data_IF_479330055026
#
_entry.id   IF_479330055026
#
_cell.length_a   1.000
_cell.length_b   1.000
_cell.length_c   1.000
_cell.angle_alpha   90.00
_cell.angle_beta   90.00
_cell.angle_gamma   90.00
#
_symmetry.space_group_name_H-M   'P 1'
#
loop_
_entity.id
_entity.type
_entity.pdbx_description
1 polymer ?
#
# COMPACT_ATOMS: atom_id res chain seq x y z
N UNK A 1 -16.63 21.75 14.80
CA UNK A 1 -17.51 20.52 14.69
C UNK A 1 -16.76 20.01 12.73
N UNK A 2 -16.04 19.72 13.02
CA UNK A 2 -15.44 19.17 11.27
C UNK A 2 -17.12 18.02 10.89
N UNK A 3 -17.22 18.01 9.82
CA UNK A 3 -18.54 17.30 9.03
C UNK A 3 -17.73 16.39 8.26
N UNK A 4 -17.80 15.23 8.16
CA UNK A 4 -17.37 14.24 7.03
C UNK A 4 -17.87 14.58 5.87
N UNK A 5 -16.54 14.75 5.08
CA UNK A 5 -17.03 14.39 3.63
C UNK A 5 -17.06 13.80 3.23
N UNK A 6 -18.03 13.76 2.51
CA UNK A 6 -18.81 13.21 1.34
C UNK A 6 -17.98 12.73 0.24
N UNK A 7 -17.58 11.67 -0.05
CA UNK A 7 -17.12 11.13 -1.50
C UNK A 7 -18.00 10.99 -2.60
N UNK A 8 -17.56 11.16 -3.71
CA UNK A 8 -18.26 10.40 -4.84
C UNK A 8 -17.60 9.74 -6.11
N UNK A 9 -18.39 8.86 -6.52
CA UNK A 9 -17.91 7.78 -7.68
C UNK A 9 -17.30 8.83 -8.54
N UNK A 10 -15.55 8.28 -8.46
CA UNK A 10 -14.54 9.31 -9.99
C UNK A 10 -14.18 10.05 -8.97
N UNK A 11 -14.19 10.60 -8.12
CA UNK A 11 -12.94 11.38 -7.35
C UNK A 11 -12.05 10.71 -7.22
N UNK A 12 -11.00 11.66 -7.14
CA UNK A 12 -9.20 10.87 -7.72
C UNK A 12 -8.41 11.71 -6.52
N UNK A 13 -7.84 11.49 -6.48
CA UNK A 13 -6.23 12.64 -5.75
C UNK A 13 -5.45 11.72 -6.25
N UNK A 14 -4.03 12.49 -6.64
CA UNK A 14 -2.78 12.05 -6.75
C UNK A 14 -1.95 12.28 -5.89
N UNK A 15 -0.93 11.52 -5.45
CA UNK A 15 0.34 12.24 -4.32
C UNK A 15 1.77 11.81 -4.98
N UNK A 16 2.75 12.85 -4.57
CA UNK A 16 4.03 12.63 -5.26
C UNK A 16 4.42 11.62 -4.18
N UNK A 17 5.04 10.70 -4.05
CA UNK A 17 5.81 9.68 -2.68
C UNK A 17 7.05 9.85 -3.47
N UNK A 18 7.48 10.21 -1.88
CA UNK A 18 9.37 9.65 -1.56
C UNK A 18 9.74 8.37 -0.88
N UNK A 19 10.14 7.79 -1.08
CA UNK A 19 10.53 6.12 -0.29
C UNK A 19 11.69 5.90 0.02
N UNK A 20 11.73 6.32 1.63
CA UNK A 20 13.33 5.27 1.86
C UNK A 20 12.94 4.04 1.98
N UNK A 21 13.43 2.64 1.07
CA UNK A 21 13.51 1.73 1.20
C UNK A 21 14.59 1.03 1.64
N UNK A 22 15.72 1.80 2.39
CA UNK A 22 17.02 1.21 2.78
C UNK A 22 16.96 -0.16 3.37
N UNK A 23 15.81 0.13 4.75
CA UNK A 23 15.45 -1.07 5.14
C UNK A 23 15.28 -2.20 4.60
N UNK A 24 14.97 -2.37 3.63
CA UNK A 24 14.40 -3.82 2.77
C UNK A 24 15.97 -4.23 2.06
N UNK A 25 16.56 -3.77 1.91
CA UNK A 25 18.15 -4.47 1.61
C UNK A 25 18.62 -4.64 2.94
N UNK A 26 19.01 -3.95 4.01
CA UNK A 26 19.68 -4.12 5.18
C UNK A 26 19.19 -5.42 6.00
N UNK A 27 18.27 -5.49 6.09
CA UNK A 27 17.38 -6.80 6.80
C UNK A 27 17.34 -7.97 5.72
N UNK A 28 17.55 -7.61 4.82
CA UNK A 28 18.06 -8.82 4.21
C UNK A 28 18.72 -9.36 3.34
N UNK A 29 19.61 -11.01 4.29
CA UNK A 29 20.31 -11.49 4.13
C UNK A 29 21.12 -11.99 2.69
N UNK A 30 20.36 -12.27 1.48
CA UNK A 30 20.25 -12.37 0.27
C UNK A 30 20.85 -10.78 -0.33
N UNK A 31 20.34 -9.99 -0.27
CA UNK A 31 20.76 -8.72 -0.68
C UNK A 31 21.85 -7.83 -0.03
N UNK A 32 22.49 -8.71 0.71
CA UNK A 32 24.02 -8.39 1.48
C UNK A 32 25.00 -7.89 0.30
N UNK A 33 25.37 -6.70 0.95
CA UNK A 33 26.31 -5.61 -0.04
C UNK A 33 25.18 -4.72 -1.34
N UNK A 34 23.85 -4.59 -1.63
CA UNK A 34 23.34 -3.91 -1.91
C UNK A 34 23.45 -2.64 -1.97
N UNK A 35 23.03 -1.76 -2.49
CA UNK A 35 22.59 -0.05 -2.00
C UNK A 35 21.21 0.32 -3.06
N UNK A 36 20.94 0.98 -2.53
CA UNK A 36 19.28 1.67 -2.71
C UNK A 36 19.30 3.15 -2.54
N UNK A 37 18.92 4.01 -3.54
CA UNK A 37 18.33 5.42 -3.12
C UNK A 37 17.22 5.38 -3.04
N UNK A 38 16.87 6.98 -2.54
CA UNK A 38 15.53 6.83 -2.23
C UNK A 38 14.76 6.84 -4.00
N UNK A 39 13.62 6.16 -3.57
CA UNK A 39 12.72 5.66 -4.54
C UNK A 39 11.49 7.32 -4.57
N UNK A 40 11.59 7.60 -5.94
CA UNK A 40 10.39 8.84 -6.59
C UNK A 40 9.09 8.16 -7.29
N UNK A 41 8.26 8.58 -6.79
CA UNK A 41 7.06 8.35 -8.17
C UNK A 41 5.53 9.18 -7.48
N UNK A 42 4.68 8.67 -8.21
CA UNK A 42 3.29 8.94 -7.83
C UNK A 42 2.17 7.81 -7.03
N UNK A 43 1.39 8.19 -6.34
CA UNK A 43 0.31 7.64 -6.09
C UNK A 43 -1.30 8.11 -6.72
N UNK A 44 -1.96 7.59 -7.05
CA UNK A 44 -3.45 7.84 -7.21
C UNK A 44 -4.46 7.15 -6.30
N UNK A 45 -5.35 7.63 -5.99
CA UNK A 45 -5.93 7.22 -5.13
C UNK A 45 -7.65 7.41 -5.80
N UNK A 46 -8.94 6.66 -6.04
CA UNK A 46 -9.60 7.03 -6.50
C UNK A 46 -10.67 6.34 -6.17
N UNK A 47 -12.17 6.94 -5.74
CA UNK A 47 -13.39 6.42 -5.24
C UNK A 47 -14.03 5.44 -6.77
N UNK A 48 -13.42 4.48 -6.68
CA UNK A 48 -14.03 3.58 -7.82
C UNK A 48 -15.74 2.87 -7.61
N UNK A 49 -16.23 2.94 -6.53
CA UNK A 49 -17.42 2.33 -6.36
C UNK A 49 -17.84 3.25 -4.75
N UNK A 50 -19.56 3.10 -4.62
CA UNK A 50 -19.98 2.83 -3.33
C UNK A 50 -21.55 1.91 -3.30
N UNK A 51 -21.10 0.76 -2.19
CA UNK A 51 -21.87 -0.33 -2.58
C UNK A 51 -21.92 -0.71 -1.19
N UNK A 52 -22.55 -2.00 -0.90
CA UNK A 52 -22.93 -2.74 0.20
C UNK A 52 -21.38 -3.69 0.34
N UNK A 53 -20.64 -3.38 1.67
CA UNK A 53 -19.69 -4.73 1.90
C UNK A 53 -19.82 -5.57 2.92
N UNK A 54 -19.67 -7.01 2.92
CA UNK A 54 -19.45 -7.95 3.60
C UNK A 54 -18.96 -8.18 4.50
N UNK A 55 -19.07 -7.90 6.04
CA UNK A 55 -18.31 -8.40 6.87
C UNK A 55 -18.88 -9.05 7.96
N UNK A 56 -18.11 -10.37 8.27
CA UNK A 56 -18.73 -11.45 8.42
C UNK A 56 -20.54 -11.60 8.87
N UNK A 57 -21.06 -11.12 7.48
CA UNK A 57 -22.45 -11.50 7.59
C UNK A 57 -23.25 -10.14 7.23
N UNK A 58 -22.33 -8.98 8.20
CA UNK A 58 -23.44 -7.95 8.36
C UNK A 58 -22.85 -6.77 6.77
N UNK A 59 -23.92 -6.43 6.28
CA UNK A 59 -23.86 -5.41 4.85
C UNK A 59 -23.83 -4.41 5.07
N UNK A 60 -22.13 -3.60 5.05
CA UNK A 60 -22.20 -2.02 5.63
C UNK A 60 -22.25 -0.95 4.02
N UNK A 61 -22.55 -0.23 4.44
CA UNK A 61 -22.33 0.70 2.96
C UNK A 61 -21.07 1.26 3.42
N UNK A 62 -20.47 1.00 2.02
CA UNK A 62 -18.97 1.22 1.39
C UNK A 62 -18.34 2.11 0.45
N UNK A 63 -17.68 3.26 0.23
CA UNK A 63 -16.74 3.21 -0.76
C UNK A 63 -15.70 2.40 -0.77
N UNK A 64 -15.32 2.09 -2.18
CA UNK A 64 -14.49 1.20 -2.56
C UNK A 64 -13.28 2.12 -3.13
N UNK A 65 -12.14 2.12 -2.52
CA UNK A 65 -10.83 2.83 -3.64
C UNK A 65 -10.22 2.05 -3.69
N UNK A 66 -9.49 2.30 -5.48
CA UNK A 66 -8.64 1.73 -6.06
C UNK A 66 -7.54 2.87 -5.89
N UNK A 67 -5.87 1.85 -5.27
CA UNK A 67 -4.61 3.14 -4.62
C UNK A 67 -3.90 2.55 -6.09
N UNK A 68 -3.53 2.54 -6.64
CA UNK A 68 -1.95 2.70 -7.53
C UNK A 68 -1.13 3.78 -7.10
N UNK A 69 0.06 3.08 -6.89
CA UNK A 69 1.28 3.61 -6.93
C UNK A 69 2.75 3.28 -7.41
N UNK A 70 2.99 3.74 -8.37
CA UNK A 70 4.56 3.83 -9.42
C UNK A 70 5.66 4.32 -8.16
N UNK A 71 7.20 4.07 -7.71
CA UNK A 71 8.06 4.19 -7.35
C UNK A 71 9.68 3.72 -8.14
N UNK A 72 10.44 4.75 -8.30
CA UNK A 72 11.22 4.05 -9.08
C UNK A 72 12.61 4.88 -8.11
N UNK A 73 13.76 3.96 -8.33
CA UNK A 73 15.06 4.86 -8.21
C UNK A 73 16.49 3.69 -8.56
N UNK A 74 17.05 4.37 -8.12
CA UNK A 74 18.67 3.88 -8.34
C UNK A 74 19.04 2.74 -7.60
N UNK A 75 20.20 1.92 -7.75
CA UNK A 75 20.37 0.51 -7.02
C UNK A 75 21.17 0.00 -7.89
N UNK A 76 21.90 -0.76 -6.81
CA UNK A 76 22.76 -1.62 -7.03
C UNK A 76 22.46 -3.28 -6.16
N UNK A 77 22.66 -4.12 -7.45
CA UNK A 77 22.09 -5.64 -6.56
C UNK A 77 22.84 -6.62 -7.19
N UNK A 78 22.78 -7.61 -6.93
CA UNK A 78 23.50 -8.84 -7.02
C UNK A 78 22.64 -9.56 -7.76
N UNK A 79 23.20 -10.06 -9.12
CA UNK A 79 22.43 -10.72 -10.64
C UNK A 79 22.17 -12.12 -9.53
N UNK A 80 21.54 -12.21 -9.59
CA UNK A 80 20.65 -14.21 -8.86
C UNK A 80 21.85 -15.41 -9.01
N UNK A 81 22.25 -15.14 -10.21
CA UNK A 81 22.73 -16.86 -10.70
C UNK A 81 24.62 -16.42 -10.18
N UNK A 82 24.92 -15.09 -10.66
CA UNK A 82 26.42 -14.88 -10.41
C UNK A 82 27.18 -14.67 -9.45
N UNK A 83 26.10 -13.38 -8.40
CA UNK A 83 26.41 -12.81 -7.74
C UNK A 83 27.19 -11.55 -8.01
N UNK A 84 27.35 -11.31 -9.39
CA UNK A 84 27.79 -9.73 -9.72
C UNK A 84 26.94 -8.95 -9.32
N UNK A 85 27.62 -7.68 -8.68
CA UNK A 85 27.05 -6.57 -8.22
C UNK A 85 26.35 -6.18 -10.22
N UNK A 86 25.29 -5.24 -10.28
CA UNK A 86 24.88 -4.44 -11.28
C UNK A 86 24.45 -2.97 -10.82
N UNK A 87 24.79 -1.90 -11.23
CA UNK A 87 23.45 -0.70 -11.42
C UNK A 87 22.43 -1.13 -12.18
N UNK A 88 21.55 -0.53 -11.29
CA UNK A 88 20.19 -0.20 -12.74
C UNK A 88 19.11 0.73 -11.41
N UNK A 89 17.75 0.04 -11.84
CA UNK A 89 16.69 0.86 -11.14
C UNK A 89 15.90 -0.44 -10.93
N UNK A 90 15.42 -0.24 -9.19
CA UNK A 90 14.46 -0.75 -8.66
C UNK A 90 12.97 -0.15 -9.15
N UNK A 91 12.26 -0.99 -9.14
CA UNK A 91 10.76 -0.51 -9.97
C UNK A 91 9.64 -0.87 -8.73
N UNK A 92 9.00 -0.07 -8.14
CA UNK A 92 7.86 -0.54 -7.05
C UNK A 92 6.58 -0.43 -7.68
N UNK A 93 5.63 -1.31 -7.99
CA UNK A 93 4.44 -1.18 -8.39
C UNK A 93 3.66 -1.54 -7.06
N UNK A 94 2.89 -0.92 -6.25
CA UNK A 94 1.67 -1.02 -5.39
C UNK A 94 0.77 -0.71 -5.74
N UNK A 95 -0.21 -1.98 -5.71
CA UNK A 95 -2.00 -1.81 -5.65
C UNK A 95 -2.84 -2.09 -4.69
N UNK A 96 -3.69 -0.71 -4.16
CA UNK A 96 -4.41 -1.42 -3.11
C UNK A 96 -6.10 -1.68 -3.12
N UNK A 97 -6.87 -2.70 -3.07
CA UNK A 97 -8.63 -2.14 -2.81
C UNK A 97 -8.98 -1.79 -1.42
N UNK A 98 -8.99 -0.82 -1.44
CA UNK A 98 -9.77 -0.86 0.09
C UNK A 98 -11.05 -0.13 0.34
N UNK A 99 -11.40 -0.93 1.44
CA UNK A 99 -13.25 -0.64 1.70
C UNK A 99 -13.08 0.03 2.74
N UNK A 100 -14.13 1.44 2.91
CA UNK A 100 -14.20 2.22 3.76
C UNK A 100 -15.51 2.83 4.09
N UNK A 101 -16.29 2.58 5.35
CA UNK A 101 -17.35 2.78 6.04
C UNK A 101 -17.40 3.84 5.94
N UNK A 102 -18.85 4.29 4.66
CA UNK A 102 -19.13 5.40 4.90
C UNK A 102 -19.51 6.17 5.88
N UNK A 103 -19.84 5.93 6.95
CA UNK A 103 -20.49 6.81 7.85
C UNK A 103 -19.43 7.62 8.88
N UNK A 104 -18.61 6.99 8.77
CA UNK A 104 -17.03 7.73 9.65
C UNK A 104 -15.58 7.42 8.81
N UNK A 105 -15.78 7.10 7.70
CA UNK A 105 -14.23 6.63 6.95
C UNK A 105 -13.51 5.51 7.44
N UNK A 106 -13.88 4.76 8.39
CA UNK A 106 -13.14 3.45 9.27
C UNK A 106 -12.95 2.70 8.03
N UNK A 107 -11.79 1.92 8.18
CA UNK A 107 -11.05 1.07 6.73
C UNK A 107 -11.84 -0.57 7.32
N UNK A 108 -12.79 -0.72 6.41
CA UNK A 108 -13.24 -1.87 6.49
C UNK A 108 -12.34 -3.11 6.38
N UNK A 109 -11.51 -3.32 5.16
CA UNK A 109 -11.24 -4.20 4.39
C UNK A 109 -10.01 -3.53 3.61
N UNK A 110 -8.45 -4.32 3.29
CA UNK A 110 -7.98 -3.82 2.39
C UNK A 110 -7.14 -5.27 1.40
N UNK A 111 -7.45 -5.35 0.28
CA UNK A 111 -6.42 -5.90 -0.36
C UNK A 111 -5.13 -5.50 -1.15
N UNK A 112 -3.76 -5.92 -0.66
CA UNK A 112 -2.66 -5.32 -1.26
C UNK A 112 -1.73 -6.55 -1.98
N UNK A 113 -1.43 -5.97 -3.13
CA UNK A 113 -0.10 -6.43 -3.96
C UNK A 113 0.84 -5.12 -4.33
N UNK A 114 2.02 -5.71 -3.97
CA UNK A 114 3.43 -5.56 -3.99
C UNK A 114 3.85 -6.40 -4.64
N UNK A 115 4.50 -5.41 -6.23
CA UNK A 115 5.62 -5.78 -7.12
C UNK A 115 6.90 -5.02 -6.87
N UNK A 116 8.54 -5.61 -6.61
CA UNK A 116 9.38 -5.36 -6.28
C UNK A 116 10.52 -5.47 -7.64
N UNK A 117 10.78 -5.12 -8.66
CA UNK A 117 11.79 -5.55 -9.32
C UNK A 117 12.83 -5.17 -9.83
N UNK A 118 13.70 -5.35 -10.02
CA UNK A 118 15.21 -4.99 -10.60
C UNK A 118 15.33 -5.11 -12.04
N UNK A 119 15.66 -3.92 -12.70
CA UNK A 119 16.42 -3.92 -13.96
C UNK A 119 17.64 -2.96 -14.07
N UNK A 120 18.65 -3.98 -14.73
CA UNK A 120 19.90 -3.98 -14.76
C UNK A 120 20.14 -2.87 -16.33
N UNK A 121 19.18 -1.78 -16.00
CA UNK A 121 19.58 -1.08 -17.64
C UNK A 121 18.70 -2.32 -19.26
N UNK A 122 18.32 -3.28 -18.90
CA UNK A 122 17.90 -4.14 -19.85
C UNK A 122 18.54 -5.10 -20.35
N UNK A 123 19.72 -5.15 -19.14
CA UNK A 123 20.85 -6.41 -19.64
C UNK A 123 20.08 -7.34 -18.79
N UNK A 124 19.57 -7.42 -17.79
CA UNK A 124 18.99 -8.73 -17.05
C UNK A 124 17.77 -8.03 -15.76
N UNK A 125 16.67 -8.49 -15.49
CA UNK A 125 15.67 -8.33 -14.88
C UNK A 125 15.18 -9.12 -13.56
N UNK A 126 14.95 -9.26 -12.74
CA UNK A 126 14.80 -10.10 -11.64
C UNK A 126 13.62 -9.34 -10.61
N UNK A 127 12.63 -10.28 -10.15
CA UNK A 127 11.71 -9.86 -9.47
C UNK A 127 12.50 -10.07 -7.72
N UNK A 128 12.18 -9.07 -6.83
CA UNK A 128 12.78 -9.17 -5.59
C UNK A 128 11.86 -9.83 -4.71
N UNK A 129 10.67 -9.10 -4.85
CA UNK A 129 9.87 -9.54 -4.07
C UNK A 129 8.16 -9.22 -4.56
N UNK A 130 7.66 -10.71 -4.55
CA UNK A 130 6.27 -10.35 -5.25
C UNK A 130 5.16 -10.96 -4.09
N UNK A 131 3.81 -10.06 -3.61
CA UNK A 131 3.57 -10.54 -2.40
C UNK A 131 1.67 -9.99 -2.27
N UNK A 132 0.88 -10.58 -2.13
CA UNK A 132 -0.41 -9.94 -2.03
C UNK A 132 -0.93 -10.62 -0.30
N UNK A 133 -1.69 -9.26 0.13
CA UNK A 133 -2.01 -9.20 1.27
C UNK A 133 -3.34 -8.60 1.57
N UNK A 134 -3.93 -9.74 2.51
CA UNK A 134 -5.16 -9.21 2.27
C UNK A 134 -5.50 -8.72 4.13
N UNK A 135 -5.99 -7.84 4.56
CA UNK A 135 -6.49 -7.48 5.95
C UNK A 135 -7.93 -7.31 6.15
N UNK A 136 -8.64 -8.04 6.92
CA UNK A 136 -9.88 -7.57 7.82
C UNK A 136 -10.06 -6.94 8.89
N UNK A 137 -11.13 -6.15 9.17
CA UNK A 137 -11.16 -5.63 10.48
C UNK A 137 -12.51 -5.94 11.25
N UNK A 138 -12.61 -6.19 12.79
CA UNK A 138 -13.61 -6.28 13.62
C UNK A 138 -13.40 -5.32 14.68
N UNK A 139 -14.07 -4.30 14.74
CA UNK A 139 -14.96 -3.47 13.94
C UNK A 139 -14.11 -3.27 13.28
N UNK A 140 -14.65 -2.50 11.69
CA UNK A 140 -13.81 -1.21 11.11
C UNK A 140 -12.63 -0.52 11.45
N UNK A 141 -11.45 -0.44 11.29
CA UNK A 141 -10.55 0.49 11.99
C UNK A 141 -10.63 1.77 11.96
N UNK A 142 -10.82 2.95 12.48
CA UNK A 142 -10.93 3.57 12.71
C UNK A 142 -10.07 4.28 12.64
N UNK A 143 -9.44 5.25 11.81
CA UNK A 143 -8.21 6.25 11.31
C UNK A 143 -8.37 7.58 12.40
N UNK A 144 -9.94 8.08 11.86
CA UNK A 144 -9.98 9.35 12.77
C UNK A 144 -11.40 9.03 13.29
N UNK A 145 -11.37 10.00 14.46
CA UNK A 145 -12.85 9.73 15.06
C UNK A 145 -13.58 11.00 14.42
N UNK A 146 -14.50 10.35 13.66
CA UNK A 146 -15.62 11.30 12.99
C UNK A 146 -17.34 11.78 13.78
N UNK A 147 -17.77 12.81 14.15
CA UNK A 147 -17.01 14.05 13.91
C UNK A 147 -16.40 14.67 14.85
N UNK A 148 -14.72 15.14 14.49
CA UNK A 148 -13.57 15.66 15.16
C UNK A 148 -13.90 16.75 16.02
N UNK A 149 -13.41 16.76 16.62
CA UNK A 149 -13.47 18.37 17.77
C UNK A 149 -11.99 18.76 17.86
N UNK A 150 -12.04 19.93 18.54
CA UNK A 150 -10.66 20.38 19.01
C UNK A 150 -10.48 20.20 20.48
N UNK A 151 -9.40 18.93 20.29
CA UNK A 151 -8.62 18.58 21.96
C UNK A 151 -9.28 17.26 21.98
N UNK A 152 -9.98 17.00 21.12
CA UNK A 152 -10.48 15.17 21.08
C UNK A 152 -9.00 14.41 20.63
N UNK A 153 -9.14 13.34 21.93
CA UNK A 153 -8.37 11.98 21.53
C UNK A 153 -9.07 11.13 21.73
N UNK A 154 -8.69 9.79 20.52
CA UNK A 154 -9.47 9.17 20.42
C UNK A 154 -8.30 7.23 20.61
N UNK A 155 -8.97 6.32 20.73
CA UNK A 155 -8.31 5.19 20.73
C UNK A 155 -9.62 4.04 19.79
N UNK A 156 -8.85 3.75 18.88
CA UNK A 156 -9.26 2.35 17.64
C UNK A 156 -8.76 1.06 18.37
N UNK A 157 -9.44 0.29 18.46
CA UNK A 157 -9.01 -1.65 19.04
C UNK A 157 -10.15 -2.35 18.02
N UNK A 158 -9.53 -2.59 17.38
CA UNK A 158 -10.29 -3.43 16.59
C UNK A 158 -9.32 -4.66 15.84
N UNK A 159 -9.87 -6.29 16.09
CA UNK A 159 -9.58 -7.40 16.09
C UNK A 159 -9.03 -7.43 14.14
N UNK A 160 -7.28 -8.22 14.33
CA UNK A 160 -7.18 -7.42 12.70
C UNK A 160 -7.13 -9.40 12.39
N UNK A 161 -7.50 -9.63 10.99
CA UNK A 161 -6.65 -11.03 10.57
C UNK A 161 -6.63 -10.48 9.34
N UNK A 162 -5.21 -11.56 8.55
CA UNK A 162 -3.70 -10.68 7.74
C UNK A 162 -3.55 -12.27 7.04
N UNK A 163 -4.14 -12.20 5.85
CA UNK A 163 -3.16 -13.44 5.26
C UNK A 163 -2.61 -12.69 4.10
N UNK A 164 -1.37 -13.40 3.82
CA UNK A 164 -0.10 -13.35 3.47
C UNK A 164 0.17 -14.68 2.22
N UNK A 165 0.66 -14.34 1.02
CA UNK A 165 0.81 -14.97 -0.07
C UNK A 165 2.16 -14.60 -0.95
N UNK A 166 2.83 -15.10 -1.83
CA UNK A 166 3.91 -14.76 -2.12
C UNK A 166 5.13 -15.26 -2.23
N UNK A 167 6.09 -14.81 -2.78
CA UNK A 167 7.66 -15.45 -3.03
C UNK A 167 8.60 -14.68 -2.48
#
# INVERSE_FOLDING_TARGET
MVQLVTWSVGDTWTYDIELDAVLLVEDSPDLAGSSLELLYGDATITVAAATLHNVSGLLLPAYRLEINAYATGAGRFPEPNTGIFASGQLLVNYQETRWVRMSDLAVISRLQSLDLDFDAFGIWTTGIADFDHEHQYEPPQEVNDFPMRLNESWNSVSLHTETWTGN
#
